data_IF_458247655787
#
_entry.id   IF_458247655787
#
_cell.length_a   1.000
_cell.length_b   1.000
_cell.length_c   1.000
_cell.angle_alpha   90.00
_cell.angle_beta   90.00
_cell.angle_gamma   90.00
#
_symmetry.space_group_name_H-M   'P 1'
#
loop_
_entity.id
_entity.type
_entity.pdbx_description
1 polymer ?
#
# COMPACT_ATOMS: atom_id res chain seq x y z
N UNK A 1 11.82 8.89 -5.72
CA UNK A 1 11.61 7.84 -5.83
C UNK A 1 10.30 7.29 -6.01
N UNK A 2 9.59 6.65 -6.48
CA UNK A 2 8.42 5.81 -6.51
C UNK A 2 8.72 3.99 -5.91
N UNK A 3 7.56 3.77 -5.23
CA UNK A 3 7.34 2.19 -5.05
C UNK A 3 7.35 1.39 -6.56
N UNK A 4 7.73 0.54 -7.16
CA UNK A 4 6.80 -0.60 -7.97
C UNK A 4 6.20 -1.84 -7.75
N UNK A 5 5.49 -2.12 -8.58
CA UNK A 5 4.19 -2.81 -8.20
C UNK A 5 4.33 -3.78 -9.52
N UNK A 6 3.87 -4.82 -9.65
CA UNK A 6 3.41 -5.74 -10.61
C UNK A 6 1.88 -5.89 -10.83
N UNK A 7 1.55 -6.18 -12.16
CA UNK A 7 0.39 -6.61 -13.26
C UNK A 7 0.26 -7.40 -13.65
N UNK A 8 -1.11 -8.70 -13.27
CA UNK A 8 -0.91 -9.56 -13.69
C UNK A 8 -2.60 -9.72 -14.38
N UNK A 9 -2.81 -10.64 -15.01
CA UNK A 9 -3.72 -10.85 -16.26
C UNK A 9 -4.42 -12.71 -15.94
N UNK A 10 -5.03 -13.13 -15.76
CA UNK A 10 -5.61 -14.15 -15.80
C UNK A 10 -6.97 -14.62 -16.60
N UNK A 11 -7.16 -15.19 -17.46
CA UNK A 11 -8.05 -15.57 -18.39
C UNK A 11 -8.89 -17.30 -17.81
N UNK A 12 -10.21 -17.39 -17.28
CA UNK A 12 -10.88 -18.13 -17.02
C UNK A 12 -11.97 -18.99 -18.27
N UNK A 13 -11.27 -20.03 -18.94
CA UNK A 13 -12.02 -20.65 -20.45
C UNK A 13 -13.77 -21.29 -19.36
N UNK A 14 -13.52 -21.76 -18.54
CA UNK A 14 -15.30 -22.35 -18.04
C UNK A 14 -16.23 -21.80 -18.00
N UNK A 15 -15.95 -20.09 -17.42
CA UNK A 15 -16.54 -19.45 -17.45
C UNK A 15 -16.41 -17.53 -18.21
N UNK A 16 -15.81 -18.05 -19.26
CA UNK A 16 -15.48 -16.89 -20.12
C UNK A 16 -15.11 -15.56 -19.56
N UNK A 17 -14.15 -16.38 -18.03
CA UNK A 17 -14.16 -14.64 -17.32
C UNK A 17 -12.59 -14.01 -17.25
N UNK A 18 -12.70 -12.73 -17.27
CA UNK A 18 -11.32 -12.23 -17.18
C UNK A 18 -10.71 -11.78 -15.70
N UNK A 19 -9.67 -12.20 -15.00
CA UNK A 19 -9.22 -11.58 -13.59
C UNK A 19 -7.92 -10.47 -14.07
N UNK A 20 -7.64 -8.97 -13.07
CA UNK A 20 -6.90 -8.42 -13.33
C UNK A 20 -6.42 -8.44 -11.96
N UNK A 21 -5.08 -8.39 -11.21
CA UNK A 21 -4.90 -7.74 -10.22
C UNK A 21 -3.56 -7.08 -10.02
N UNK A 22 -3.85 -6.15 -9.93
CA UNK A 22 -2.96 -5.19 -9.28
C UNK A 22 -1.72 -5.60 -8.03
N UNK A 23 -0.59 -6.03 -7.90
CA UNK A 23 -0.06 -6.16 -6.38
C UNK A 23 1.20 -5.13 -6.17
N UNK A 24 1.08 -4.51 -4.79
CA UNK A 24 2.18 -3.54 -4.59
C UNK A 24 2.68 -4.34 -2.78
N UNK A 25 3.74 -4.80 -3.04
CA UNK A 25 4.28 -4.96 -2.02
C UNK A 25 5.39 -3.67 -0.97
N UNK A 26 5.49 -3.24 0.05
CA UNK A 26 6.58 -2.47 0.48
C UNK A 26 6.13 -2.36 2.38
N UNK A 27 7.28 -2.32 3.13
CA UNK A 27 7.56 -2.12 4.48
C UNK A 27 7.66 -0.52 4.86
N UNK A 28 7.20 -0.10 5.58
CA UNK A 28 7.77 1.48 6.09
C UNK A 28 7.92 0.87 7.52
N UNK A 29 9.12 1.75 7.29
CA UNK A 29 10.72 1.47 8.92
C UNK A 29 10.72 3.30 9.34
N UNK A 30 10.22 3.56 10.66
CA UNK A 30 10.77 4.66 11.42
C UNK A 30 11.75 4.31 11.77
N UNK A 31 13.43 4.48 11.20
CA UNK A 31 14.78 4.59 11.30
C UNK A 31 14.90 5.47 12.99
N UNK A 32 13.86 6.86 13.11
CA UNK A 32 14.36 7.72 14.19
C UNK A 32 12.60 7.89 14.93
N UNK A 33 12.34 7.29 15.28
CA UNK A 33 11.12 7.52 16.39
C UNK A 33 11.17 8.75 16.71
N UNK A 34 12.37 9.12 17.59
CA UNK A 34 12.91 10.05 18.46
C UNK A 34 12.38 11.48 17.59
N UNK A 35 12.78 11.60 16.19
CA UNK A 35 12.32 12.75 15.46
C UNK A 35 10.82 12.65 14.82
N UNK A 36 9.83 11.68 15.00
CA UNK A 36 8.56 11.49 14.47
C UNK A 36 8.13 12.52 15.78
N UNK A 37 7.00 13.50 15.06
CA UNK A 37 6.43 14.14 16.10
C UNK A 37 4.97 13.84 15.80
N UNK A 38 3.91 14.40 16.44
CA UNK A 38 2.71 15.08 16.06
C UNK A 38 1.96 15.99 16.74
N UNK A 39 1.49 16.98 16.72
CA UNK A 39 0.68 18.35 16.86
C UNK A 39 -0.30 17.49 17.33
N UNK A 40 -0.61 18.25 18.58
CA UNK A 40 -2.16 18.25 19.58
C UNK A 40 -3.11 18.56 19.20
N UNK A 41 -2.62 19.82 18.75
CA UNK A 41 -3.95 20.90 18.47
C UNK A 41 -5.16 21.33 19.11
N UNK A 42 -5.95 21.68 20.23
CA UNK A 42 -7.00 21.77 20.71
C UNK A 42 -7.55 20.82 21.28
N UNK A 43 -6.25 19.84 22.31
CA UNK A 43 -6.50 18.95 23.46
C UNK A 43 -7.54 19.45 24.19
N UNK A 44 -8.81 18.95 25.04
CA UNK A 44 -9.06 19.64 26.12
C UNK A 44 -9.37 18.59 27.20
N UNK A 45 -9.09 18.43 28.30
CA UNK A 45 -9.04 18.04 29.67
C UNK A 45 -10.33 16.91 29.80
#
# INVERSE_FOLDING_TARGET
MGINGVIAFSGNINNLAGKCRIALWYEPCAIRPEAIGIGLAGQKA
#
